data_IF_675258581740
#
_entry.id   IF_675258581740
#
_cell.length_a   1.000
_cell.length_b   1.000
_cell.length_c   1.000
_cell.angle_alpha   90.00
_cell.angle_beta   90.00
_cell.angle_gamma   90.00
#
_symmetry.space_group_name_H-M   'P 1'
#
loop_
_entity.id
_entity.type
_entity.pdbx_description
1 polymer ?
#
# COMPACT_ATOMS: atom_id res chain seq x y z
N UNK A 1 -13.97 -19.97 4.47
CA UNK A 1 -13.85 -18.52 3.07
C UNK A 1 -13.62 -19.10 1.75
N UNK A 2 -14.74 -19.69 1.50
CA UNK A 2 -14.69 -20.25 -0.07
C UNK A 2 -14.83 -18.74 -1.30
N UNK A 3 -14.06 -18.33 -1.92
CA UNK A 3 -13.81 -17.30 -3.11
C UNK A 3 -14.67 -17.61 -3.89
N UNK A 4 -15.44 -16.67 -4.49
CA UNK A 4 -16.21 -16.87 -5.64
C UNK A 4 -15.75 -15.68 -6.38
N UNK A 5 -16.08 -15.75 -7.69
CA UNK A 5 -15.99 -14.46 -8.75
C UNK A 5 -17.42 -13.60 -8.86
N UNK A 6 -16.78 -12.75 -8.52
CA UNK A 6 -17.72 -11.34 -8.86
C UNK A 6 -17.89 -11.29 -10.20
N UNK A 7 -19.15 -10.59 -10.72
CA UNK A 7 -19.33 -10.13 -11.83
C UNK A 7 -19.58 -8.70 -11.13
N UNK A 8 -18.66 -7.65 -11.66
CA UNK A 8 -18.88 -6.12 -12.00
C UNK A 8 -19.94 -5.71 -12.26
N UNK A 9 -20.67 -4.94 -11.20
CA UNK A 9 -21.56 -3.88 -12.14
C UNK A 9 -21.05 -2.95 -13.05
N UNK A 10 -21.97 -2.14 -13.83
CA UNK A 10 -21.52 -1.11 -14.62
C UNK A 10 -20.79 0.02 -14.00
N UNK A 11 -21.20 0.54 -12.58
CA UNK A 11 -21.07 1.27 -11.70
C UNK A 11 -19.48 1.09 -11.08
N UNK A 12 -19.46 -0.41 -10.96
CA UNK A 12 -17.93 -0.72 -10.40
C UNK A 12 -16.94 -0.67 -11.70
N UNK A 13 -17.69 -0.94 -12.87
CA UNK A 13 -16.86 -0.84 -14.02
C UNK A 13 -16.28 0.87 -14.65
N UNK A 14 -17.00 1.48 -14.30
CA UNK A 14 -16.24 2.85 -14.22
C UNK A 14 -15.66 3.09 -13.20
N UNK A 15 -15.74 3.23 -12.08
CA UNK A 15 -15.10 3.11 -10.86
C UNK A 15 -13.55 2.50 -11.46
N UNK A 16 -13.49 1.08 -11.87
CA UNK A 16 -11.91 0.82 -12.40
C UNK A 16 -11.49 1.56 -13.25
N UNK A 17 -12.20 2.08 -14.46
CA UNK A 17 -11.64 2.83 -15.14
C UNK A 17 -11.30 4.16 -15.16
N UNK A 18 -11.78 4.55 -13.89
CA UNK A 18 -11.50 6.08 -13.35
C UNK A 18 -10.02 5.67 -12.61
N UNK A 19 -9.91 4.75 -12.24
CA UNK A 19 -8.86 3.75 -11.36
C UNK A 19 -7.56 3.95 -12.17
N UNK A 20 -7.73 3.33 -13.39
CA UNK A 20 -7.09 3.07 -14.62
C UNK A 20 -6.28 4.53 -14.99
N UNK A 21 -7.33 5.27 -15.54
CA UNK A 21 -7.10 7.25 -15.53
C UNK A 21 -6.20 7.79 -14.83
N UNK A 22 -6.19 7.34 -13.87
CA UNK A 22 -5.40 7.85 -12.32
C UNK A 22 -4.23 7.58 -12.32
N UNK A 23 -3.86 6.48 -12.62
CA UNK A 23 -2.50 5.88 -12.96
C UNK A 23 -1.51 6.75 -13.09
N UNK A 24 0.02 7.08 -12.78
CA UNK A 24 1.14 7.07 -13.02
C UNK A 24 1.47 7.29 -14.50
N UNK A 25 1.78 8.12 -15.23
CA UNK A 25 2.86 7.85 -16.69
C UNK A 25 3.41 6.10 -17.08
N UNK A 26 4.26 6.11 -16.16
CA UNK A 26 4.86 4.68 -16.57
C UNK A 26 4.41 3.82 -16.14
N UNK A 27 3.30 3.39 -15.25
CA UNK A 27 2.05 2.77 -15.00
C UNK A 27 1.38 2.80 -16.42
N UNK A 28 0.68 3.55 -16.82
CA UNK A 28 0.11 3.82 -17.98
C UNK A 28 0.09 2.84 -18.93
N UNK A 29 1.69 2.93 -19.26
CA UNK A 29 2.43 2.75 -20.39
C UNK A 29 2.60 1.14 -20.70
N UNK A 30 3.59 0.37 -19.41
CA UNK A 30 3.97 -0.93 -18.99
C UNK A 30 2.93 -1.55 -19.23
N UNK A 31 1.34 -0.96 -18.15
CA UNK A 31 0.63 -2.17 -18.51
C UNK A 31 -0.25 -2.44 -19.75
N UNK A 32 0.00 -1.53 -20.91
CA UNK A 32 -0.46 -1.91 -21.97
C UNK A 32 0.34 -3.15 -22.36
N UNK A 33 1.29 -3.78 -22.13
CA UNK A 33 1.99 -4.70 -22.67
C UNK A 33 1.92 -5.88 -21.42
N UNK A 34 2.02 -5.12 -20.10
CA UNK A 34 2.28 -6.01 -19.31
C UNK A 34 1.11 -7.00 -18.54
N UNK A 35 -0.01 -6.11 -18.60
CA UNK A 35 -1.27 -6.59 -17.52
C UNK A 35 -1.98 -7.31 -18.47
N UNK A 36 -2.28 -8.51 -18.51
CA UNK A 36 -2.73 -9.98 -18.79
C UNK A 36 -4.53 -9.53 -18.54
N UNK A 37 -4.52 -9.07 -17.14
CA UNK A 37 -5.93 -8.79 -16.85
C UNK A 37 -6.24 -8.65 -15.28
N UNK A 38 -7.91 -8.41 -14.89
CA UNK A 38 -7.49 -8.33 -13.40
C UNK A 38 -9.58 -8.73 -13.45
N UNK A 39 -9.19 -9.23 -12.01
CA UNK A 39 -10.63 -10.14 -11.82
C UNK A 39 -11.07 -9.64 -10.48
N UNK A 40 -12.10 -10.09 -9.80
CA UNK A 40 -12.62 -9.61 -8.79
C UNK A 40 -13.61 -10.47 -8.09
N UNK A 41 -12.60 -11.13 -6.34
CA UNK A 41 -13.17 -12.48 -6.05
C UNK A 41 -14.11 -12.00 -4.60
N UNK A 42 -15.38 -12.16 -4.60
CA UNK A 42 -16.00 -12.26 -3.14
C UNK A 42 -15.40 -13.07 -1.83
N UNK A 43 -15.27 -13.09 -0.80
CA UNK A 43 -14.76 -13.60 0.14
C UNK A 43 -13.13 -13.58 -0.25
N UNK A 44 -12.54 -12.99 -0.40
CA UNK A 44 -11.38 -12.99 -0.53
C UNK A 44 -10.19 -12.44 0.73
N UNK A 45 -9.46 -13.63 1.21
CA UNK A 45 -9.22 -13.12 2.94
C UNK A 45 -7.72 -12.06 2.05
N UNK A 46 -7.40 -12.03 1.41
CA UNK A 46 -6.24 -10.47 0.89
C UNK A 46 -6.87 -9.40 0.66
N UNK A 47 -6.49 -8.36 0.03
CA UNK A 47 -6.95 -7.17 -0.45
C UNK A 47 -6.95 -7.92 -2.31
N UNK A 48 -5.37 -7.94 -2.18
CA UNK A 48 -5.32 -8.07 -3.90
C UNK A 48 -4.39 -9.30 -3.79
N UNK A 49 -3.89 -9.95 -5.11
CA UNK A 49 -2.89 -10.48 -5.43
C UNK A 49 -2.46 -10.53 -6.89
N UNK A 50 -1.26 -10.21 -7.16
CA UNK A 50 -0.88 -10.29 -8.15
C UNK A 50 0.00 -11.10 -9.08
N UNK A 51 -0.40 -11.84 -9.74
CA UNK A 51 0.15 -13.54 -10.15
C UNK A 51 0.94 -13.11 -11.66
N UNK A 52 2.01 -13.49 -11.89
CA UNK A 52 2.60 -13.86 -13.31
C UNK A 52 1.81 -14.60 -13.83
N UNK A 53 1.17 -15.08 -15.38
CA UNK A 53 1.01 -15.39 -16.67
C UNK A 53 2.07 -15.96 -16.90
N UNK A 54 2.13 -17.29 -17.35
CA UNK A 54 2.95 -18.28 -18.24
C UNK A 54 3.13 -17.98 -19.44
N UNK A 55 3.88 -17.54 -19.96
CA UNK A 55 3.59 -17.32 -21.56
C UNK A 55 4.14 -17.80 -22.43
N UNK A 56 4.19 -18.45 -23.78
CA UNK A 56 5.28 -18.98 -24.55
C UNK A 56 6.61 -18.03 -24.98
N UNK A 57 6.03 -16.61 -25.00
CA UNK A 57 6.81 -15.67 -25.57
C UNK A 57 7.35 -15.20 -24.23
N UNK A 58 8.93 -14.38 -24.29
CA UNK A 58 10.17 -14.03 -23.62
C UNK A 58 8.95 -12.71 -22.16
N UNK A 59 7.68 -12.29 -22.69
CA UNK A 59 7.48 -11.09 -22.25
C UNK A 59 6.48 -11.59 -20.54
N UNK A 60 7.09 -11.15 -19.77
CA UNK A 60 6.32 -11.58 -18.31
C UNK A 60 4.88 -10.36 -18.27
N UNK A 61 3.84 -11.50 -18.76
CA UNK A 61 2.61 -11.04 -17.74
C UNK A 61 2.41 -11.42 -16.37
N UNK A 62 1.12 -10.10 -16.46
CA UNK A 62 0.30 -10.19 -15.03
C UNK A 62 -1.08 -10.28 -14.74
N UNK A 63 -1.47 -10.61 -14.08
CA UNK A 63 -2.88 -10.86 -13.75
C UNK A 63 -2.94 -10.08 -12.54
N UNK A 64 -4.09 -9.69 -12.01
CA UNK A 64 -4.46 -8.84 -10.30
C UNK A 64 -5.54 -9.34 -10.10
N UNK A 65 -6.03 -9.91 -8.97
CA UNK A 65 -7.33 -10.68 -8.86
C UNK A 65 -7.42 -9.62 -7.31
N UNK A 66 -8.59 -8.92 -7.54
CA UNK A 66 -9.05 -8.41 -5.88
C UNK A 66 -10.22 -8.88 -5.37
N UNK A 67 -10.10 -8.30 -3.88
CA UNK A 67 -11.27 -8.19 -3.39
C UNK A 67 -12.23 -7.19 -3.77
N UNK A 68 -13.67 -7.94 -4.08
CA UNK A 68 -14.87 -7.00 -4.16
C UNK A 68 -15.39 -6.21 -3.92
N UNK A 69 -15.19 -6.21 -2.27
CA UNK A 69 -15.79 -5.63 -1.38
C UNK A 69 -14.93 -4.06 -1.29
N UNK A 70 -13.70 -3.84 -2.07
CA UNK A 70 -13.00 -2.81 -1.96
C UNK A 70 -13.97 -1.66 -3.41
N UNK A 71 -14.84 -2.04 -3.70
CA UNK A 71 -15.26 -1.27 -5.15
C UNK A 71 -16.45 -0.65 -4.34
N UNK A 72 -17.01 -1.01 -3.24
CA UNK A 72 -17.96 -0.36 -1.84
C UNK A 72 -17.39 0.33 -1.33
N UNK A 73 -16.01 0.33 -1.01
CA UNK A 73 -15.31 1.68 -0.45
C UNK A 73 -14.77 2.48 -0.80
N UNK A 74 -15.00 3.90 0.07
CA UNK A 74 -13.63 4.98 -0.09
C UNK A 74 -12.39 4.58 0.41
N UNK A 75 -11.17 4.99 -0.24
CA UNK A 75 -9.94 4.57 0.29
C UNK A 75 -10.34 5.10 1.58
N UNK A 76 -10.52 6.19 2.70
CA UNK A 76 -10.79 6.51 3.94
C UNK A 76 -11.38 5.14 4.94
N UNK A 77 -12.00 4.23 4.28
CA UNK A 77 -13.01 2.83 5.02
C UNK A 77 -12.17 2.09 4.85
N UNK A 78 -11.32 1.85 3.36
CA UNK A 78 -10.77 0.68 3.31
C UNK A 78 -9.03 0.53 4.24
N UNK A 79 -8.83 2.23 4.42
CA UNK A 79 -7.51 1.85 4.82
C UNK A 79 -7.66 1.96 6.70
N UNK A 80 -8.71 2.42 7.06
CA UNK A 80 -9.58 2.17 8.26
C UNK A 80 -9.16 0.93 8.89
N UNK A 81 -10.04 -0.04 7.46
CA UNK A 81 -10.47 -1.70 7.96
C UNK A 81 -9.29 -2.04 7.94
N UNK A 82 -8.48 -2.09 6.93
CA UNK A 82 -6.89 -2.67 7.23
C UNK A 82 -6.00 -2.33 8.15
N UNK A 83 -5.80 -1.35 8.52
CA UNK A 83 -5.41 -1.04 10.08
C UNK A 83 -5.87 -1.64 11.27
N UNK A 84 -6.98 -1.63 11.21
CA UNK A 84 -7.92 -2.41 12.31
C UNK A 84 -7.24 -3.73 12.93
N UNK A 85 -7.26 -4.39 11.67
CA UNK A 85 -6.35 -5.97 11.69
C UNK A 85 -5.45 -6.14 12.19
N UNK A 86 -4.55 -4.89 12.72
CA UNK A 86 -3.20 -4.87 13.22
C UNK A 86 -3.58 -4.92 15.24
N UNK A 87 -4.15 -4.64 14.91
CA UNK A 87 -4.97 -4.73 16.70
C UNK A 87 -6.13 -5.74 17.26
N UNK A 88 -6.08 -5.82 18.23
CA UNK A 88 -6.68 -6.74 19.09
C UNK A 88 -8.17 -5.84 20.09
N UNK A 89 -9.24 -5.96 19.99
CA UNK A 89 -10.18 -5.01 21.45
C UNK A 89 -9.00 -5.70 22.59
N UNK A 90 -9.54 -4.66 23.16
CA UNK A 90 -9.22 -4.00 24.68
C UNK A 90 -9.95 -2.96 25.42
N UNK A 91 -9.52 -3.30 26.98
CA UNK A 91 -9.80 -2.28 27.60
C UNK A 91 -9.97 -0.79 27.57
N UNK A 92 -9.01 -0.21 26.44
CA UNK A 92 -7.88 1.03 26.02
C UNK A 92 -9.56 1.83 25.55
N UNK A 93 -10.43 1.60 25.27
CA UNK A 93 -11.51 2.50 24.67
C UNK A 93 -11.02 3.21 23.43
N UNK A 94 -9.89 3.14 22.59
CA UNK A 94 -9.15 3.41 21.92
C UNK A 94 -9.87 2.55 20.38
N UNK A 95 -9.84 3.75 19.61
CA UNK A 95 -10.46 3.57 18.11
C UNK A 95 -9.59 4.19 16.73
N UNK A 96 -9.16 3.55 15.94
CA UNK A 96 -8.67 3.77 14.99
C UNK A 96 -9.65 4.16 13.22
N UNK A 97 -9.09 5.63 13.04
CA UNK A 97 -9.97 6.08 11.63
C UNK A 97 -8.83 6.23 10.59
N UNK A 98 -9.18 7.04 9.57
CA UNK A 98 -8.12 7.40 8.23
C UNK A 98 -9.19 8.39 7.45
N UNK A 99 -8.26 9.55 7.23
CA UNK A 99 -8.64 10.78 6.83
C UNK A 99 -7.76 10.63 5.06
N UNK A 100 -8.53 10.00 4.25
CA UNK A 100 -8.06 9.72 3.01
C UNK A 100 -8.54 10.46 1.88
N UNK A 101 -9.80 10.83 2.18
CA UNK A 101 -10.82 11.53 1.51
C UNK A 101 -11.89 9.68 0.90
N UNK A 102 -12.37 10.66 -0.39
CA UNK A 102 -13.77 9.95 -0.46
C UNK A 102 -13.75 9.37 -1.98
N UNK A 103 -12.27 9.38 -2.76
CA UNK A 103 -12.20 7.87 -3.68
C UNK A 103 -12.44 6.95 -3.39
N UNK A 104 -13.06 5.87 -4.45
CA UNK A 104 -13.15 4.65 -4.29
C UNK A 104 -11.78 4.09 -4.08
N UNK A 105 -11.99 3.13 -3.09
CA UNK A 105 -10.71 2.12 -2.24
C UNK A 105 -9.72 1.96 -3.52
N UNK A 106 -10.44 1.31 -4.74
CA UNK A 106 -9.67 0.73 -5.83
C UNK A 106 -8.77 1.67 -6.52
N UNK A 107 -8.78 3.14 -6.19
CA UNK A 107 -7.58 3.73 -6.97
C UNK A 107 -6.23 3.40 -6.26
N UNK A 108 -6.56 3.17 -5.01
CA UNK A 108 -5.62 3.08 -4.22
C UNK A 108 -5.28 2.10 -4.05
N UNK A 109 -5.41 0.78 -3.79
CA UNK A 109 -5.07 -0.96 -4.34
C UNK A 109 -4.81 -1.29 -5.36
N UNK A 110 -5.18 -0.48 -6.54
CA UNK A 110 -4.95 -0.27 -8.36
C UNK A 110 -3.16 -0.17 -8.28
N UNK A 111 -3.70 1.17 -7.65
CA UNK A 111 -2.07 1.94 -8.23
C UNK A 111 -0.97 1.27 -7.12
N UNK A 112 -1.27 0.58 -5.92
CA UNK A 112 -0.49 -0.47 -5.01
C UNK A 112 0.02 -2.17 -5.92
N UNK A 113 -1.06 -2.53 -6.04
CA UNK A 113 -0.55 -3.44 -7.13
C UNK A 113 0.05 -3.83 -8.78
N UNK A 114 -0.45 -2.42 -9.27
CA UNK A 114 0.31 -2.12 -10.44
C UNK A 114 1.67 -1.74 -10.32
N UNK A 115 1.69 -1.33 -9.20
CA UNK A 115 3.59 -0.94 -8.51
C UNK A 115 4.54 -2.16 -8.67
N UNK A 116 3.93 -3.08 -8.55
CA UNK A 116 4.42 -4.33 -8.24
C UNK A 116 4.31 -5.12 -9.64
N UNK A 117 3.45 -4.81 -10.51
CA UNK A 117 3.74 -5.13 -11.75
C UNK A 117 4.49 -4.18 -12.97
N UNK A 118 4.56 -2.93 -12.55
CA UNK A 118 5.71 -2.08 -13.15
C UNK A 118 7.04 -2.48 -13.11
N UNK A 119 7.58 -2.72 -11.72
CA UNK A 119 8.66 -3.10 -10.66
C UNK A 119 9.08 -4.33 -11.64
N UNK A 120 8.29 -5.62 -11.60
CA UNK A 120 8.75 -6.80 -11.81
C UNK A 120 8.70 -6.86 -13.03
N UNK A 121 8.48 -6.26 -14.11
CA UNK A 121 8.35 -5.60 -15.56
C UNK A 121 9.47 -5.04 -16.01
N UNK A 122 10.22 -4.35 -15.41
CA UNK A 122 11.09 -3.10 -15.72
C UNK A 122 12.71 -3.37 -15.06
N UNK A 123 12.59 -4.57 -13.66
CA UNK A 123 13.43 -4.86 -12.93
C UNK A 123 13.87 -3.85 -12.20
N UNK A 124 12.60 -2.12 -11.75
CA UNK A 124 13.64 -1.62 -11.53
C UNK A 124 13.81 -1.59 -9.63
N UNK A 125 13.59 -2.33 -9.06
CA UNK A 125 13.95 -2.63 -7.95
C UNK A 125 15.01 -3.93 -7.35
N UNK A 126 15.20 -4.65 -8.45
CA UNK A 126 16.00 -5.37 -8.65
C UNK A 126 17.45 -5.15 -9.36
N UNK A 127 17.63 -4.10 -10.42
CA UNK A 127 18.15 -3.88 -11.50
C UNK A 127 19.36 -3.07 -10.52
N UNK A 128 20.41 -3.99 -9.88
CA UNK A 128 21.84 -3.05 -8.82
C UNK A 128 22.33 -2.00 -10.10
N UNK A 129 22.47 -2.00 -11.16
CA UNK A 129 23.41 -0.88 -12.01
C UNK A 129 22.13 0.09 -12.27
N UNK A 130 21.39 0.54 -12.23
CA UNK A 130 20.19 1.84 -12.23
C UNK A 130 20.47 2.64 -10.66
N UNK A 131 20.75 1.68 -9.37
CA UNK A 131 21.19 2.15 -8.15
C UNK A 131 19.76 2.63 -7.75
N UNK A 132 18.64 2.52 -8.11
CA UNK A 132 17.06 2.52 -7.68
C UNK A 132 17.05 2.43 -6.23
N UNK A 133 17.31 1.16 -5.62
CA UNK A 133 17.11 0.27 -4.38
C UNK A 133 17.46 1.15 -3.28
N UNK A 134 19.10 1.20 -4.04
CA UNK A 134 20.21 1.80 -2.47
C UNK A 134 19.78 3.24 -2.63
N UNK A 135 19.07 4.63 -3.44
CA UNK A 135 18.38 5.53 -3.43
C UNK A 135 17.40 5.39 -2.46
N UNK A 136 16.20 4.38 -2.75
CA UNK A 136 15.21 4.82 -2.20
C UNK A 136 15.11 4.22 -1.12
N UNK A 137 15.75 2.82 -0.98
CA UNK A 137 16.08 2.14 0.70
C UNK A 137 16.75 2.98 1.42
N UNK A 138 17.79 3.46 1.12
CA UNK A 138 18.67 4.61 1.92
C UNK A 138 19.24 3.69 3.31
N UNK A 139 19.44 1.82 2.80
CA UNK A 139 19.94 2.05 3.65
C UNK A 139 19.07 1.59 4.81
N UNK A 140 17.70 1.62 5.12
CA UNK A 140 16.73 0.65 5.89
C UNK A 140 17.14 -0.44 6.05
N UNK A 141 16.70 -0.89 5.05
CA UNK A 141 16.45 -2.51 4.88
C UNK A 141 17.94 -2.89 4.76
N UNK A 142 17.98 -3.92 5.65
CA UNK A 142 19.51 -4.93 5.23
C UNK A 142 19.02 -6.39 4.57
N UNK A 143 17.71 -6.62 4.24
CA UNK A 143 17.51 -7.24 3.25
C UNK A 143 16.09 -6.71 2.72
N UNK A 144 15.51 -8.14 1.80
CA UNK A 144 14.22 -8.16 1.52
C UNK A 144 12.92 -8.35 2.64
N UNK A 145 13.45 -8.55 3.65
CA UNK A 145 12.49 -8.55 4.58
C UNK A 145 13.14 -8.36 6.56
N UNK A 146 14.63 -7.75 6.42
CA UNK A 146 15.08 -7.53 7.46
C UNK A 146 14.95 -6.02 7.18
N UNK A 147 14.27 -4.81 8.77
CA UNK A 147 15.22 -3.65 8.23
C UNK A 147 15.54 -3.77 10.01
N UNK A 148 16.66 -2.47 10.21
CA UNK A 148 17.44 -2.13 11.62
C UNK A 148 15.97 -1.41 12.09
N UNK A 149 15.36 -1.61 13.41
CA UNK A 149 14.89 -0.63 14.47
C UNK A 149 15.14 -1.42 15.89
N UNK A 150 15.51 -0.34 17.32
CA UNK A 150 15.41 -0.78 18.36
C UNK A 150 14.02 -1.06 18.67
N UNK A 151 13.14 -0.72 17.79
CA UNK A 151 11.54 -0.77 19.16
C UNK A 151 10.64 -2.36 18.50
N UNK A 152 10.56 -3.31 19.20
CA UNK A 152 10.35 -4.40 19.24
C UNK A 152 8.62 -4.60 19.17
N UNK A 153 7.85 -3.46 18.60
CA UNK A 153 6.60 -3.47 18.43
C UNK A 153 6.56 -3.37 17.41
N UNK A 154 7.16 -2.91 16.33
CA UNK A 154 7.57 -2.46 14.55
C UNK A 154 7.92 -3.85 14.51
N UNK A 155 8.82 -4.91 15.22
CA UNK A 155 9.05 -6.06 14.20
C UNK A 155 8.39 -7.13 14.59
N UNK A 156 7.27 -6.88 15.95
CA UNK A 156 5.90 -7.74 15.99
C UNK A 156 4.77 -7.72 15.03
N UNK A 157 4.50 -6.23 14.80
CA UNK A 157 3.11 -6.06 14.34
C UNK A 157 2.96 -7.51 13.15
N UNK A 158 1.19 -7.54 12.85
CA UNK A 158 0.67 -8.11 11.95
C UNK A 158 1.52 -8.69 10.62
N UNK A 159 2.08 -7.57 10.28
CA UNK A 159 2.61 -7.08 8.99
C UNK A 159 3.74 -8.15 8.89
N UNK A 160 4.53 -8.10 9.90
CA UNK A 160 5.70 -8.73 10.03
C UNK A 160 5.51 -10.01 9.97
N UNK A 161 6.94 -11.12 8.97
CA UNK A 161 6.99 -12.41 9.54
C UNK A 161 6.76 -13.07 10.65
N UNK A 162 5.40 -13.83 10.72
CA UNK A 162 5.36 -14.12 12.52
C UNK A 162 4.90 -13.31 13.45
N UNK A 163 4.89 -11.54 12.63
CA UNK A 163 3.67 -11.10 13.76
C UNK A 163 2.50 -10.96 13.88
N UNK A 164 2.17 -10.82 14.74
CA UNK A 164 0.64 -11.15 15.38
C UNK A 164 -0.08 -9.27 15.34
N UNK A 165 -1.68 -9.35 15.50
CA UNK A 165 -2.17 -8.45 16.20
C UNK A 165 -1.88 -7.75 17.75
N UNK A 166 -1.48 -6.57 17.54
CA UNK A 166 -1.47 -5.89 18.77
C UNK A 166 -2.26 -5.54 19.54
N UNK A 167 -2.65 -5.14 20.86
CA UNK A 167 -3.60 -5.16 21.95
C UNK A 167 -3.93 -3.30 21.70
N UNK A 168 -5.34 -2.77 21.28
CA UNK A 168 -5.25 -1.12 20.85
C UNK A 168 -4.55 -0.18 21.84
N UNK A 169 -4.21 -0.81 23.32
CA UNK A 169 -3.69 0.00 23.87
C UNK A 169 -2.10 -0.04 23.68
N UNK A 170 -1.44 -0.63 22.64
CA UNK A 170 0.09 -0.23 21.99
C UNK A 170 -0.22 0.41 20.70
N UNK A 171 -1.23 1.02 20.75
CA UNK A 171 -1.45 2.33 19.02
C UNK A 171 -0.37 3.49 19.04
N UNK A 172 0.03 4.36 20.18
CA UNK A 172 -0.03 5.24 20.37
C UNK A 172 1.33 4.89 20.32
N UNK A 173 2.41 3.74 20.73
CA UNK A 173 3.25 3.26 21.19
C UNK A 173 3.70 2.99 19.73
N UNK A 174 3.31 1.87 18.83
CA UNK A 174 3.51 1.67 17.59
C UNK A 174 4.04 2.58 16.53
N UNK A 175 2.81 3.36 17.03
CA UNK A 175 2.94 4.83 16.10
C UNK A 175 3.87 5.83 15.94
N UNK A 176 4.27 5.84 17.42
CA UNK A 176 5.20 6.63 17.57
C UNK A 176 6.64 6.50 17.57
N UNK A 177 6.68 4.92 17.13
CA UNK A 177 8.21 4.14 16.85
C UNK A 177 8.17 4.26 14.81
N UNK A 178 7.04 4.29 14.60
CA UNK A 178 6.66 4.16 13.21
C UNK A 178 7.25 6.11 12.69
N UNK A 179 6.78 6.80 13.47
CA UNK A 179 7.28 8.44 13.60
C UNK A 179 8.78 8.48 13.41
N UNK A 180 9.37 7.41 13.94
CA UNK A 180 11.17 7.65 13.93
C UNK A 180 11.43 6.99 12.89
N UNK A 181 10.85 6.44 12.18
CA UNK A 181 11.05 5.74 10.59
C UNK A 181 10.72 6.24 9.83
N UNK A 182 11.39 6.00 8.38
CA UNK A 182 10.95 6.45 7.24
C UNK A 182 9.80 5.75 6.11
N UNK A 183 9.14 4.93 7.23
CA UNK A 183 8.14 4.36 6.35
C UNK A 183 6.66 5.61 6.58
N UNK A 184 6.00 4.63 5.39
CA UNK A 184 4.23 5.40 5.50
C UNK A 184 3.40 4.68 6.26
N UNK A 185 3.74 3.23 6.49
CA UNK A 185 2.30 2.85 6.92
C UNK A 185 3.11 1.87 7.70
N UNK A 186 2.52 0.85 8.62
CA UNK A 186 2.83 -0.16 9.05
C UNK A 186 3.42 -1.59 8.19
N UNK A 187 1.97 -1.31 6.86
CA UNK A 187 2.05 -2.31 6.08
C UNK A 187 3.36 -2.37 5.44
N UNK A 188 4.25 -1.01 5.14
CA UNK A 188 5.27 -0.11 4.24
C UNK A 188 6.62 -1.56 4.91
N UNK A 189 6.39 -1.55 6.37
CA UNK A 189 7.26 -2.61 7.32
C UNK A 189 7.36 -3.95 6.89
N UNK A 190 6.88 -4.20 5.82
CA UNK A 190 6.58 -5.63 5.94
C UNK A 190 7.58 -6.17 5.19
N UNK A 191 7.66 -5.88 4.13
CA UNK A 191 8.86 -6.09 2.67
C UNK A 191 9.32 -4.80 2.03
N UNK A 192 10.60 -4.76 1.28
CA UNK A 192 11.35 -3.72 0.90
C UNK A 192 10.48 -2.98 -0.45
N UNK A 193 9.77 -4.45 -0.90
CA UNK A 193 8.47 -4.34 -2.65
C UNK A 193 7.34 -3.46 -2.04
N UNK A 194 6.90 -4.04 -0.80
CA UNK A 194 5.62 -3.22 -0.25
C UNK A 194 5.70 -1.69 0.26
N UNK A 195 6.90 -1.82 0.72
CA UNK A 195 7.46 -0.35 1.08
C UNK A 195 7.37 0.62 -0.23
N UNK A 196 7.88 0.52 -1.28
CA UNK A 196 7.71 0.82 -2.65
C UNK A 196 6.64 1.21 -2.92
N UNK A 197 6.03 -0.25 -3.28
CA UNK A 197 4.10 0.06 -3.33
C UNK A 197 3.37 1.08 -2.88
N UNK A 198 3.66 0.88 -1.49
CA UNK A 198 3.16 1.82 -0.22
C UNK A 198 3.43 3.55 -0.55
N UNK A 199 4.82 3.48 -1.05
CA UNK A 199 5.28 4.80 -0.45
C UNK A 199 4.73 5.80 -2.09
N UNK A 200 4.82 4.70 -2.79
CA UNK A 200 4.32 5.59 -4.37
C UNK A 200 2.81 5.58 -4.26
N UNK A 201 2.31 4.54 -3.90
CA UNK A 201 0.59 4.97 -3.89
C UNK A 201 0.43 6.29 -2.90
N UNK A 202 1.02 6.19 -1.54
CA UNK A 202 0.84 7.45 -0.40
C UNK A 202 1.61 8.55 -1.44
N UNK A 203 2.49 8.45 -1.76
CA UNK A 203 3.13 10.05 -2.86
C UNK A 203 2.07 10.72 -3.64
N UNK A 204 1.39 9.50 -4.75
CA UNK A 204 0.28 9.77 -5.22
C UNK A 204 -0.73 10.74 -5.19
N UNK A 205 -1.21 9.97 -4.18
CA UNK A 205 -2.51 10.04 -3.94
C UNK A 205 -2.47 11.57 -2.55
N UNK A 206 -1.73 12.35 -2.36
CA UNK A 206 -1.46 12.73 -1.52
C UNK A 206 -0.93 14.10 -2.19
N UNK A 207 0.61 13.90 -3.27
CA UNK A 207 0.94 15.08 -3.85
C UNK A 207 0.67 15.02 -5.11
N UNK A 208 0.11 13.95 -5.92
CA UNK A 208 -0.58 14.32 -7.03
C UNK A 208 -2.16 14.34 -7.44
N UNK A 209 -2.64 13.55 -6.44
CA UNK A 209 -4.29 13.73 -6.20
C UNK A 209 -4.66 14.72 -5.14
N UNK A 210 -4.13 15.05 -4.51
CA UNK A 210 -4.04 15.98 -3.36
C UNK A 210 -5.47 15.42 -2.13
N UNK A 211 -5.39 14.16 -2.39
CA UNK A 211 -6.32 13.80 -1.12
C UNK A 211 -4.89 13.68 0.01
N UNK A 212 -5.59 13.99 1.29
CA UNK A 212 -5.40 13.47 2.65
C UNK A 212 -4.59 11.84 2.94
N UNK A 213 -3.79 11.83 3.92
CA UNK A 213 -3.09 11.04 4.38
C UNK A 213 -3.25 10.63 5.50
N UNK A 214 -3.97 10.37 6.21
CA UNK A 214 -3.96 11.07 8.45
C UNK A 214 -4.95 9.57 9.05
N UNK A 215 -4.14 8.98 9.75
CA UNK A 215 -4.43 7.89 10.66
C UNK A 215 -4.67 9.27 12.05
N UNK A 216 -6.01 8.83 12.88
CA UNK A 216 -6.22 9.45 14.16
C UNK A 216 -6.91 8.35 14.84
N UNK A 217 -6.08 8.37 16.05
CA UNK A 217 -6.30 7.73 17.04
C UNK A 217 -7.53 8.56 17.84
N UNK A 218 -8.47 8.10 18.36
CA UNK A 218 -9.31 8.71 19.21
C UNK A 218 -9.78 7.39 20.98
N UNK A 219 -10.17 8.21 21.72
CA UNK A 219 -10.72 7.89 22.13
C UNK A 219 -11.80 7.96 23.65
N UNK A 220 -13.02 7.83 23.51
CA UNK A 220 -14.24 7.75 24.02
C UNK A 220 -14.59 8.72 23.08
N UNK A 221 -14.42 9.05 21.28
CA UNK A 221 -14.58 10.06 20.68
C UNK A 221 -13.73 11.38 20.32
N UNK A 222 -12.49 11.60 21.17
CA UNK A 222 -11.44 12.48 21.25
C UNK A 222 -10.28 12.02 21.20
N UNK A 223 -10.00 12.95 19.89
CA UNK A 223 -8.91 12.45 19.23
C UNK A 223 -7.63 12.71 20.37
N UNK A 224 -6.59 11.60 20.21
CA UNK A 224 -5.90 11.69 21.55
C UNK A 224 -4.30 11.46 20.57
N UNK A 225 -4.33 10.85 19.46
CA UNK A 225 -3.37 10.82 18.41
C UNK A 225 -3.52 11.31 16.89
N UNK A 226 -2.58 11.61 16.22
CA UNK A 226 -2.39 11.58 14.81
C UNK A 226 -1.24 11.67 14.20
N UNK A 227 -1.27 10.64 12.64
CA UNK A 227 0.28 10.40 12.27
C UNK A 227 -0.01 11.07 11.28
N UNK A 228 0.66 11.61 10.32
CA UNK A 228 0.77 11.89 8.98
C UNK A 228 1.90 12.15 7.89
N UNK A 229 2.43 10.98 7.71
CA UNK A 229 3.91 10.17 7.17
C UNK A 229 4.38 11.14 6.41
N UNK A 230 3.82 11.69 5.50
CA UNK A 230 4.34 13.08 4.83
C UNK A 230 4.88 14.24 5.50
N UNK A 231 4.61 14.54 6.56
CA UNK A 231 5.15 15.70 7.33
C UNK A 231 6.41 15.10 8.29
N UNK A 232 7.11 13.46 8.00
CA UNK A 232 8.08 13.94 8.84
C UNK A 232 9.08 13.56 7.67
N UNK A 233 10.19 14.09 7.54
CA UNK A 233 11.77 14.45 6.48
C UNK A 233 11.90 13.49 6.11
N UNK A 234 12.10 11.76 7.05
CA UNK A 234 12.94 10.75 6.88
C UNK A 234 11.78 10.17 5.76
N UNK A 235 10.67 10.57 5.77
CA UNK A 235 9.61 10.03 4.67
C UNK A 235 9.84 10.41 3.14
N UNK A 236 9.97 11.94 3.24
CA UNK A 236 9.32 12.87 2.32
C UNK A 236 10.73 12.50 1.26
N UNK A 237 12.08 12.43 2.40
CA UNK A 237 13.46 12.45 1.78
C UNK A 237 13.67 11.32 0.45
N UNK A 238 12.56 10.06 0.94
CA UNK A 238 12.94 8.78 -0.16
C UNK A 238 11.97 8.75 -1.37
N UNK A 239 11.07 10.38 -1.02
CA UNK A 239 10.09 10.53 -2.54
C UNK A 239 10.58 10.65 -3.24
N UNK A 240 11.78 11.63 -3.64
CA UNK A 240 12.24 12.10 -4.72
C UNK A 240 12.49 11.15 -5.41
N UNK A 241 13.11 9.80 -5.27
CA UNK A 241 13.70 8.75 -6.33
C UNK A 241 11.93 8.25 -6.96
N UNK A 242 11.10 8.65 -6.07
CA UNK A 242 9.27 8.17 -7.04
C UNK A 242 9.07 9.13 -8.15
N UNK A 243 10.10 10.05 -8.40
CA UNK A 243 9.69 11.06 -9.99
C UNK A 243 9.97 10.24 -11.06
N UNK A 244 10.92 9.07 -10.99
CA UNK A 244 10.73 8.23 -12.48
C UNK A 244 9.61 7.95 -12.51
N UNK A 245 8.65 7.17 -11.75
CA UNK A 245 7.28 7.13 -12.08
C UNK A 245 6.57 7.92 -13.23
N UNK A 246 6.71 9.35 -12.87
CA UNK A 246 6.22 10.50 -13.54
C UNK A 246 6.90 10.91 -14.99
N UNK A 247 8.28 10.25 -14.77
CA UNK A 247 8.87 11.00 -16.33
C UNK A 247 8.36 10.41 -17.57
N UNK A 248 7.62 11.52 -18.16
CA UNK A 248 7.75 11.22 -19.80
C UNK A 248 8.78 10.39 -20.50
N UNK A 249 9.14 9.35 -20.74
CA UNK A 249 10.00 8.57 -21.48
C UNK A 249 9.47 9.12 -22.86
#
# INVERSE_FOLDING_TARGET
>A
MSPTRHITTAREFMAINQAFALLPPLHQRVLKEHLAGISFLDDMPNTALTSIVESADSVRRYHITFRAAILKQTVSEWLAEKERTCFIPDSSGTSISFIAGNLNAIVYVLLHETTHVVDGSLDIFHDTSKGFANQFTGGVWADRLTFATPDSLLNKNRFRRGGKPLPYSSTIAIYKALQQTPFVSLYSTSSWSEDLAECLTVYHLTKKMKQPFKLQLSNNGKVIFSNEPLKNSKVTQRMKSLEMFYSKS
#
